data_IF_952253443141
#
_entry.id   IF_952253443141
#
_cell.length_a   1.000
_cell.length_b   1.000
_cell.length_c   1.000
_cell.angle_alpha   90.00
_cell.angle_beta   90.00
_cell.angle_gamma   90.00
#
_symmetry.space_group_name_H-M   'P 1'
#
loop_
_entity.id
_entity.type
_entity.pdbx_description
1 polymer ?
#
# COMPACT_ATOMS: atom_id res chain seq x y z
N UNK A 1 -0.92 -0.21 41.05
CA UNK A 1 0.61 -0.51 40.80
C UNK A 1 1.16 -1.77 41.05
N UNK A 2 -0.02 -2.38 41.25
CA UNK A 2 0.52 -4.32 42.03
C UNK A 2 -0.77 -5.06 41.73
N UNK A 3 -0.26 -5.66 40.27
CA UNK A 3 -1.03 -6.97 39.78
C UNK A 3 -1.10 -7.31 38.07
N UNK A 4 -0.50 -6.29 37.49
CA UNK A 4 -0.43 -6.95 36.05
C UNK A 4 1.24 -6.98 35.66
N UNK A 5 1.99 -7.77 36.14
CA UNK A 5 3.19 -7.80 35.91
C UNK A 5 3.52 -9.46 35.13
N UNK A 6 2.29 -10.08 35.18
CA UNK A 6 2.16 -11.98 34.42
C UNK A 6 1.23 -12.27 33.40
N UNK A 7 0.45 -11.72 33.36
CA UNK A 7 -0.84 -12.06 32.78
C UNK A 7 -0.63 -12.02 31.07
N UNK A 8 -0.55 -10.87 30.47
CA UNK A 8 -0.26 -11.02 28.85
C UNK A 8 0.63 -11.70 27.97
N UNK A 9 1.69 -12.33 28.96
CA UNK A 9 3.07 -12.87 27.90
C UNK A 9 2.52 -14.16 28.37
N UNK A 10 2.09 -14.60 28.98
CA UNK A 10 1.65 -16.19 28.81
C UNK A 10 0.43 -16.69 28.17
N UNK A 11 -0.66 -15.43 27.53
CA UNK A 11 -1.83 -15.93 27.30
C UNK A 11 -1.17 -16.32 25.56
N UNK A 12 -0.38 -15.56 24.78
CA UNK A 12 0.16 -15.52 23.71
C UNK A 12 1.34 -16.70 23.72
N UNK A 13 2.28 -16.40 25.07
CA UNK A 13 3.26 -18.06 24.61
C UNK A 13 2.15 -19.55 24.59
N UNK A 14 1.00 -19.25 25.44
CA UNK A 14 0.56 -20.25 25.48
C UNK A 14 -0.47 -21.03 24.21
N UNK A 15 -1.30 -19.73 23.39
CA UNK A 15 -2.14 -19.70 21.96
C UNK A 15 -1.00 -20.02 20.82
N UNK A 16 0.30 -19.70 21.39
CA UNK A 16 1.15 -19.94 19.98
C UNK A 16 2.30 -20.59 19.94
N UNK A 17 2.57 -21.20 20.85
CA UNK A 17 3.32 -22.45 21.30
C UNK A 17 4.69 -21.90 21.36
N UNK A 18 4.66 -20.31 21.37
CA UNK A 18 6.46 -19.97 21.19
C UNK A 18 7.13 -20.89 22.67
N UNK A 19 8.69 -20.83 22.50
CA UNK A 19 9.21 -21.02 23.47
C UNK A 19 10.05 -19.43 24.43
N UNK A 20 10.19 -19.74 25.24
CA UNK A 20 10.52 -18.41 25.98
C UNK A 20 11.70 -17.41 25.20
N UNK A 21 12.82 -18.37 24.69
CA UNK A 21 13.80 -17.83 24.17
C UNK A 21 12.76 -16.53 22.55
N UNK A 22 12.57 -17.70 21.55
CA UNK A 22 11.23 -16.86 20.59
C UNK A 22 10.53 -15.93 21.52
N UNK A 23 9.85 -15.79 22.54
CA UNK A 23 9.26 -14.64 23.14
C UNK A 23 10.18 -13.73 23.38
N UNK A 24 11.27 -13.86 24.11
CA UNK A 24 12.21 -12.97 24.56
C UNK A 24 12.53 -12.01 23.10
N UNK A 25 13.14 -12.85 22.04
CA UNK A 25 13.56 -12.60 20.74
C UNK A 25 12.07 -11.22 20.32
N UNK A 26 11.21 -11.54 20.51
CA UNK A 26 10.28 -10.97 19.96
C UNK A 26 9.53 -9.61 21.20
N UNK A 27 9.78 -9.47 22.11
CA UNK A 27 9.79 -8.49 23.01
C UNK A 27 11.15 -7.56 22.60
N UNK A 28 12.28 -8.46 22.57
CA UNK A 28 13.52 -7.70 22.05
C UNK A 28 13.39 -7.12 20.85
N UNK A 29 12.85 -7.10 19.92
CA UNK A 29 12.50 -6.80 18.69
C UNK A 29 11.72 -5.57 18.56
N UNK A 30 10.93 -5.29 19.53
CA UNK A 30 9.83 -4.53 19.71
C UNK A 30 10.04 -3.49 20.39
N UNK A 31 11.26 -3.43 21.11
CA UNK A 31 11.69 -2.57 22.34
C UNK A 31 10.94 -2.88 23.48
N UNK A 32 9.69 -3.91 23.41
CA UNK A 32 8.97 -4.07 24.59
C UNK A 32 9.48 -3.96 26.03
N UNK A 33 8.94 -3.38 27.12
CA UNK A 33 9.14 -3.20 28.19
C UNK A 33 8.09 -3.88 29.34
N UNK A 34 8.57 -3.84 30.59
CA UNK A 34 7.36 -4.13 31.37
C UNK A 34 6.17 -3.32 31.77
N UNK A 35 4.90 -3.66 30.99
CA UNK A 35 3.84 -2.60 31.67
C UNK A 35 3.26 -2.98 30.16
N UNK A 36 4.20 -3.16 29.27
CA UNK A 36 3.84 -2.75 27.59
C UNK A 36 2.60 -3.51 27.65
N UNK A 37 1.82 -3.46 26.20
CA UNK A 37 0.71 -4.05 25.74
C UNK A 37 1.52 -4.40 24.01
N UNK A 38 2.01 -5.57 23.78
CA UNK A 38 2.11 -5.84 22.80
C UNK A 38 1.10 -6.63 21.80
N UNK A 39 1.04 -5.51 20.64
CA UNK A 39 -0.38 -6.21 19.94
C UNK A 39 0.45 -6.82 18.58
N UNK A 40 -0.32 -7.58 18.05
CA UNK A 40 0.25 -8.66 16.65
C UNK A 40 -1.29 -8.90 16.05
N UNK A 41 -0.54 -8.81 14.65
CA UNK A 41 -1.44 -9.26 13.27
C UNK A 41 -1.10 -9.92 12.35
N UNK A 42 -1.53 -10.99 12.16
CA UNK A 42 -0.74 -12.20 11.25
C UNK A 42 -1.83 -12.49 10.36
N UNK A 43 -2.00 -12.14 9.16
CA UNK A 43 -2.69 -12.72 7.60
C UNK A 43 -2.44 -12.19 6.79
N UNK A 44 -3.26 -11.91 5.34
CA UNK A 44 -2.37 -11.20 4.10
C UNK A 44 -2.46 -9.91 4.43
N UNK A 45 -1.16 -9.17 4.09
CA UNK A 45 -0.96 -7.99 3.91
C UNK A 45 -1.55 -6.87 4.60
N UNK A 46 -3.19 -6.68 3.42
CA UNK A 46 -3.93 -5.55 3.30
C UNK A 46 -4.69 -6.09 4.46
N UNK A 47 -4.74 -7.00 5.17
CA UNK A 47 -5.92 -7.48 6.35
C UNK A 47 -4.99 -6.67 7.20
N UNK A 48 -3.42 -7.23 7.58
CA UNK A 48 -2.58 -6.87 8.32
C UNK A 48 -2.71 -5.34 8.67
N UNK A 49 -2.04 -4.79 7.21
CA UNK A 49 -2.16 -3.25 7.11
C UNK A 49 -3.39 -2.27 7.92
N UNK A 50 -4.81 -3.03 7.34
CA UNK A 50 -6.05 -2.66 7.79
C UNK A 50 -6.49 -2.01 9.21
N UNK A 51 -6.17 -3.55 9.73
CA UNK A 51 -6.31 -3.57 10.93
C UNK A 51 -5.34 -2.98 12.10
N UNK A 52 -4.18 -2.64 11.83
CA UNK A 52 -3.24 -2.32 12.72
C UNK A 52 -2.78 -0.92 12.41
N UNK A 53 -3.58 -0.77 11.16
CA UNK A 53 -4.06 1.19 11.32
C UNK A 53 -4.91 1.54 11.95
N UNK A 54 -6.11 1.04 11.76
CA UNK A 54 -7.40 1.11 12.50
C UNK A 54 -7.46 1.37 13.93
N UNK A 55 -6.56 0.03 14.50
CA UNK A 55 -6.19 -0.26 16.14
C UNK A 55 -5.16 0.87 16.39
N UNK A 56 -4.53 1.52 15.28
CA UNK A 56 -3.72 2.79 15.77
C UNK A 56 -3.98 3.62 16.09
N UNK A 57 -5.00 4.63 15.30
CA UNK A 57 -5.76 5.29 15.43
C UNK A 57 -6.86 4.94 16.82
N UNK A 58 -7.48 4.11 17.16
CA UNK A 58 -8.55 4.15 17.62
C UNK A 58 -7.78 4.16 19.17
N UNK A 59 -6.32 3.65 19.42
CA UNK A 59 -6.08 3.75 20.77
C UNK A 59 -5.23 5.30 20.64
N UNK A 60 -5.06 5.89 20.01
CA UNK A 60 -4.19 7.45 20.13
C UNK A 60 -5.43 7.91 20.20
N UNK A 61 -6.59 7.73 19.90
CA UNK A 61 -7.53 9.03 20.76
C UNK A 61 -8.20 8.16 21.80
N UNK A 62 -8.28 6.88 22.15
CA UNK A 62 -8.35 6.23 23.33
C UNK A 62 -7.64 7.29 24.46
N UNK A 63 -6.47 6.96 24.16
CA UNK A 63 -5.09 7.73 24.86
C UNK A 63 -4.80 9.05 24.59
N UNK A 64 -5.51 10.30 24.08
CA UNK A 64 -5.82 11.38 23.72
C UNK A 64 -4.34 11.85 23.55
N UNK A 65 -3.55 10.77 22.69
CA UNK A 65 -2.16 11.31 21.71
C UNK A 65 -2.43 11.94 20.74
N UNK A 66 -3.20 12.70 20.13
CA UNK A 66 -3.10 12.96 19.10
C UNK A 66 -4.03 14.84 19.48
N UNK A 67 -2.93 15.63 18.92
CA UNK A 67 -2.65 17.26 19.45
C UNK A 67 -3.36 17.76 18.21
N UNK A 68 -4.60 18.13 18.39
CA UNK A 68 -5.37 18.85 17.19
C UNK A 68 -4.53 20.57 16.55
N UNK A 69 -3.59 20.71 17.23
CA UNK A 69 -2.99 21.74 16.95
C UNK A 69 -1.71 21.26 16.30
N UNK A 70 -1.50 20.10 16.33
CA UNK A 70 -0.01 20.01 15.37
C UNK A 70 -0.68 19.66 13.60
N UNK A 71 0.21 20.19 13.02
CA UNK A 71 -0.13 19.96 11.70
C UNK A 71 1.41 18.31 11.09
N UNK A 72 1.32 17.86 10.95
CA UNK A 72 2.36 16.83 10.40
C UNK A 72 1.74 16.34 8.87
N UNK A 73 2.60 16.65 7.69
CA UNK A 73 2.51 16.53 6.77
C UNK A 73 2.90 15.15 6.18
N UNK A 74 2.77 14.26 5.38
CA UNK A 74 3.96 13.07 4.57
C UNK A 74 3.62 13.09 3.55
N UNK A 75 4.57 12.77 2.68
CA UNK A 75 4.32 12.27 1.21
C UNK A 75 4.60 10.77 1.30
N UNK A 76 3.21 10.30 0.60
CA UNK A 76 2.96 8.70 0.24
C UNK A 76 3.24 8.89 -1.18
N UNK A 77 4.24 8.23 -1.77
CA UNK A 77 4.98 7.37 -2.86
C UNK A 77 5.49 6.08 -3.24
N UNK A 78 5.54 5.75 -4.77
CA UNK A 78 5.72 4.37 -4.68
C UNK A 78 4.88 3.08 -4.38
N UNK A 79 3.59 4.13 -4.80
CA UNK A 79 1.83 2.67 -4.64
C UNK A 79 1.80 1.75 -5.64
N UNK A 80 1.63 0.74 -5.53
CA UNK A 80 1.44 -0.40 -6.53
C UNK A 80 0.74 0.52 -7.42
N UNK A 81 1.36 -0.04 -8.74
CA UNK A 81 0.70 0.55 -10.14
C UNK A 81 -0.95 -0.77 -10.36
N UNK A 82 -0.98 -1.47 -9.97
CA UNK A 82 -1.90 -2.38 -10.36
C UNK A 82 -2.24 -3.52 -9.12
N UNK A 83 -3.50 -3.75 -8.61
CA UNK A 83 -3.85 -4.43 -7.78
C UNK A 83 -4.60 -5.54 -8.06
N UNK A 84 -4.51 -6.83 -7.37
CA UNK A 84 -5.94 -7.92 -7.80
C UNK A 84 -6.90 -7.79 -7.40
N UNK A 85 -7.68 -7.56 -8.30
CA UNK A 85 -9.34 -7.62 -7.96
C UNK A 85 -9.88 -9.15 -7.63
N UNK A 86 -10.14 -9.24 -6.35
CA UNK A 86 -10.53 -10.37 -6.67
C UNK A 86 -11.87 -10.71 -6.84
N UNK A 87 -12.83 -9.75 -7.19
CA UNK A 87 -14.56 -9.62 -7.56
C UNK A 87 -14.38 -9.87 -9.02
N UNK A 88 -13.12 -9.01 -9.57
CA UNK A 88 -13.08 -9.43 -11.10
C UNK A 88 -12.09 -10.40 -11.81
N UNK A 89 -11.61 -11.23 -10.32
CA UNK A 89 -10.47 -12.10 -11.10
C UNK A 89 -9.21 -11.65 -12.36
N UNK A 90 -9.22 -10.29 -11.51
CA UNK A 90 -7.85 -9.32 -12.88
C UNK A 90 -7.18 -8.31 -11.89
N UNK A 91 -6.10 -8.01 -12.67
CA UNK A 91 -5.38 -6.93 -12.23
C UNK A 91 -6.52 -5.59 -12.71
N UNK A 92 -6.37 -4.42 -11.29
CA UNK A 92 -7.13 -3.13 -12.05
C UNK A 92 -5.76 -2.16 -11.89
N UNK A 93 -6.40 -1.45 -12.14
CA UNK A 93 -5.21 -0.25 -11.72
C UNK A 93 -5.46 0.73 -10.36
N UNK A 94 -4.61 0.79 -9.72
CA UNK A 94 -4.79 1.21 -8.58
C UNK A 94 -6.04 2.57 -8.59
N UNK A 95 -4.95 3.32 -9.69
CA UNK A 95 -5.07 5.02 -9.76
C UNK A 95 -5.63 5.01 -10.82
N UNK A 96 -5.16 5.08 -11.74
CA UNK A 96 -5.62 5.34 -13.56
C UNK A 96 -4.72 4.38 -14.05
N UNK A 97 -5.26 3.57 -15.67
CA UNK A 97 -4.90 3.45 -16.51
C UNK A 97 -3.59 3.51 -17.20
N UNK A 98 -3.72 4.97 -17.19
CA UNK A 98 -2.50 6.04 -17.75
C UNK A 98 -1.79 6.38 -17.10
N UNK A 99 -1.59 6.33 -15.30
CA UNK A 99 -0.14 6.64 -14.73
C UNK A 99 1.30 5.59 -14.86
N UNK A 100 2.07 6.44 -14.66
CA UNK A 100 3.63 6.11 -15.62
C UNK A 100 4.31 5.15 -14.39
N UNK A 101 4.45 4.05 -14.89
CA UNK A 101 5.07 2.71 -14.09
C UNK A 101 6.48 3.35 -13.75
N UNK A 102 7.10 3.15 -12.41
CA UNK A 102 8.77 3.13 -12.27
C UNK A 102 9.26 2.83 -13.26
N UNK A 103 10.62 3.71 -13.92
CA UNK A 103 11.44 2.99 -14.83
C UNK A 103 11.99 1.45 -14.54
N UNK A 104 12.58 1.49 -13.54
CA UNK A 104 12.86 0.30 -13.14
C UNK A 104 12.35 -1.10 -12.54
N UNK A 105 11.05 -0.55 -12.66
CA UNK A 105 10.15 -1.78 -12.92
C UNK A 105 9.19 -2.25 -14.10
N UNK A 106 10.08 -1.83 -15.37
CA UNK A 106 8.77 -1.81 -16.31
C UNK A 106 9.30 -3.03 -17.06
N UNK A 107 10.37 -3.73 -16.71
CA UNK A 107 10.79 -5.55 -16.98
C UNK A 107 9.78 -6.23 -16.52
N UNK A 108 8.85 -5.68 -15.58
CA UNK A 108 7.42 -6.95 -14.66
C UNK A 108 6.32 -6.77 -14.94
N UNK A 109 6.11 -5.33 -15.93
CA UNK A 109 4.47 -5.16 -16.36
C UNK A 109 4.09 -6.55 -16.73
N UNK A 110 4.07 -7.30 -17.61
CA UNK A 110 3.92 -8.24 -18.37
C UNK A 110 3.88 -9.86 -17.63
N UNK A 111 5.17 -9.38 -16.86
CA UNK A 111 5.54 -10.92 -16.03
C UNK A 111 5.16 -11.08 -14.58
N UNK A 112 5.11 -9.90 -13.65
CA UNK A 112 4.44 -9.47 -12.55
C UNK A 112 4.01 -7.97 -11.80
N UNK A 113 2.81 -8.33 -12.86
CA UNK A 113 2.17 -6.87 -12.56
C UNK A 113 1.96 -6.74 -10.91
N UNK A 114 1.73 -7.40 -10.38
CA UNK A 114 1.60 -6.81 -9.08
C UNK A 114 2.82 -6.17 -7.98
N UNK A 115 3.52 -6.31 -9.01
CA UNK A 115 5.33 -6.04 -8.34
C UNK A 115 5.52 -4.46 -9.04
N UNK A 116 4.92 -4.40 -9.83
CA UNK A 116 4.92 -2.90 -11.27
C UNK A 116 4.75 -1.33 -9.47
N UNK A 117 5.60 -0.59 -9.35
CA UNK A 117 5.06 0.64 -8.39
C UNK A 117 4.78 1.81 -9.89
N UNK A 118 3.83 2.75 -9.22
CA UNK A 118 3.55 3.86 -9.74
C UNK A 118 4.66 5.24 -9.50
N UNK A 119 4.62 5.83 -10.45
CA UNK A 119 5.21 7.42 -10.82
C UNK A 119 3.33 8.12 -9.90
N UNK A 120 3.31 7.76 -8.49
CA UNK A 120 2.16 8.78 -8.22
C UNK A 120 2.59 9.00 -6.66
N UNK A 121 1.95 9.83 -6.21
CA UNK A 121 1.98 10.57 -4.72
C UNK A 121 0.76 10.88 -4.83
N UNK A 122 0.86 11.50 -2.83
CA UNK A 122 -0.18 12.33 -2.00
C UNK A 122 0.11 12.75 -1.51
N UNK A 123 -0.03 13.94 -0.77
CA UNK A 123 0.16 14.53 0.32
C UNK A 123 -0.41 14.61 0.97
N UNK A 124 -0.36 14.07 2.71
CA UNK A 124 -1.37 13.89 3.43
C UNK A 124 -1.08 15.06 4.33
N UNK A 125 -1.70 14.87 5.25
CA UNK A 125 -2.12 16.36 6.32
C UNK A 125 -2.57 15.46 7.77
N UNK A 126 -2.15 14.68 8.90
CA UNK A 126 -3.09 14.28 10.14
C UNK A 126 -3.98 13.10 9.50
N UNK A 127 -3.37 12.44 8.43
CA UNK A 127 -3.71 11.43 8.34
C UNK A 127 -4.87 11.60 7.21
N UNK A 128 -4.88 12.51 6.43
CA UNK A 128 -6.14 12.93 5.42
C UNK A 128 -5.43 13.68 4.18
N UNK A 129 -5.77 12.70 2.96
CA UNK A 129 -5.10 13.09 1.40
C UNK A 129 -5.64 14.80 1.66
N UNK A 130 -5.11 15.78 1.00
CA UNK A 130 -4.89 16.83 0.94
C UNK A 130 -4.86 17.12 -0.62
N UNK A 131 -4.33 16.38 -1.17
CA UNK A 131 -3.43 16.25 -2.93
C UNK A 131 -2.97 14.89 -2.82
N UNK A 132 -2.61 15.10 -4.11
CA UNK A 132 -2.21 13.86 -4.87
C UNK A 132 -2.23 13.95 -6.40
N UNK A 133 -0.84 13.24 -7.08
CA UNK A 133 -0.77 13.50 -8.62
C UNK A 133 -0.12 11.96 -8.96
N UNK A 134 -0.36 11.84 -10.34
CA UNK A 134 0.78 10.93 -11.00
C UNK A 134 1.58 11.53 -12.55
N UNK A 135 2.55 10.84 -12.69
CA UNK A 135 3.15 11.17 -14.00
C UNK A 135 2.45 10.46 -14.78
N UNK A 136 2.01 10.67 -15.54
CA UNK A 136 1.04 10.06 -16.98
C UNK A 136 2.53 9.38 -18.20
N UNK A 137 1.69 8.32 -18.75
CA UNK A 137 2.47 7.35 -19.83
C UNK A 137 1.92 8.43 -21.15
N UNK A 138 3.70 8.76 -21.66
CA UNK A 138 3.63 9.34 -22.74
C UNK A 138 4.35 8.81 -24.06
N UNK A 139 4.01 7.06 -23.49
CA UNK A 139 5.54 6.15 -24.59
C UNK A 139 4.22 5.13 -25.41
N UNK A 140 3.74 4.65 -26.74
CA UNK A 140 2.57 4.13 -26.81
C UNK A 140 3.37 2.41 -26.27
N UNK A 141 3.99 2.77 -26.51
CA UNK A 141 4.78 0.82 -25.91
C UNK A 141 4.13 0.14 -24.61
N UNK A 142 4.49 1.74 -23.61
CA UNK A 142 4.49 1.54 -22.40
C UNK A 142 2.95 1.50 -21.99
N UNK A 143 2.28 2.24 -22.65
CA UNK A 143 0.51 2.05 -22.41
C UNK A 143 -0.11 0.81 -23.25
N UNK A 144 0.53 0.70 -24.30
CA UNK A 144 0.05 -1.08 -25.12
C UNK A 144 0.23 -2.16 -23.55
N UNK A 145 1.66 -2.20 -23.49
CA UNK A 145 1.84 -3.00 -22.54
C UNK A 145 0.73 -3.04 -20.96
N UNK A 146 0.55 -1.72 -20.65
CA UNK A 146 -0.24 -1.20 -19.64
C UNK A 146 -1.75 -1.88 -19.93
N UNK A 147 -2.30 -1.53 -20.77
CA UNK A 147 -3.54 -2.35 -21.47
C UNK A 147 -3.84 -3.60 -20.97
N UNK A 148 -2.33 -4.39 -21.64
CA UNK A 148 -2.69 -5.87 -21.83
C UNK A 148 -2.76 -6.71 -20.59
N UNK A 149 -1.87 -5.28 -19.76
CA UNK A 149 -1.68 -5.83 -17.57
C UNK A 149 -3.07 -5.87 -16.89
N UNK A 150 -3.78 -4.95 -17.89
CA UNK A 150 -4.93 -4.61 -17.33
C UNK A 150 -5.99 -5.63 -17.67
N UNK A 151 -5.68 -6.84 -18.77
CA UNK A 151 -7.02 -7.75 -19.56
C UNK A 151 -7.61 -7.31 -20.85
N UNK A 152 -6.65 -6.30 -21.33
CA UNK A 152 -7.82 -5.21 -22.42
C UNK A 152 -7.09 -5.99 -23.89
N UNK A 153 -7.80 -6.57 -24.92
CA UNK A 153 -7.21 -6.66 -25.97
C UNK A 153 -6.76 -5.32 -26.83
N UNK A 154 -6.09 -5.35 -27.77
CA UNK A 154 -5.91 -4.52 -28.71
C UNK A 154 -6.87 -3.51 -29.21
N UNK A 155 -7.78 -4.69 -29.83
CA UNK A 155 -9.03 -3.80 -30.11
C UNK A 155 -10.04 -3.38 -29.01
N UNK A 156 -10.01 -3.71 -28.01
CA UNK A 156 -10.78 -2.86 -27.02
C UNK A 156 -10.02 -1.81 -26.44
N UNK A 157 -8.45 -1.88 -26.35
CA UNK A 157 -7.78 -0.84 -25.98
C UNK A 157 -8.27 0.71 -26.73
N UNK A 158 -8.03 0.17 -28.45
CA UNK A 158 -8.42 1.54 -29.15
C UNK A 158 -10.00 1.65 -29.62
N UNK A 159 -10.91 0.81 -29.66
CA UNK A 159 -12.14 1.30 -29.55
C UNK A 159 -12.09 2.30 -28.35
N UNK A 160 -12.11 2.22 -27.02
CA UNK A 160 -12.02 2.99 -25.67
C UNK A 160 -11.22 4.09 -25.98
N UNK A 161 -9.85 4.35 -26.06
CA UNK A 161 -8.80 4.98 -26.29
C UNK A 161 -7.94 5.57 -27.42
N UNK A 162 -8.52 4.91 -28.62
CA UNK A 162 -7.87 5.18 -29.94
C UNK A 162 -7.50 6.34 -30.17
N UNK A 163 -8.50 7.47 -29.73
CA UNK A 163 -8.11 8.87 -30.14
C UNK A 163 -6.89 9.39 -29.15
N UNK A 164 -6.81 9.01 -27.78
CA UNK A 164 -5.47 9.20 -27.06
C UNK A 164 -4.27 8.71 -27.59
N UNK A 165 -4.44 7.40 -27.56
CA UNK A 165 -3.16 6.49 -28.67
C UNK A 165 -3.02 6.93 -30.14
N UNK A 166 -3.79 7.17 -31.02
CA UNK A 166 -3.42 8.41 -32.16
C UNK A 166 -2.48 9.56 -31.76
N UNK A 167 -3.04 10.34 -30.18
CA UNK A 167 -2.42 11.41 -29.88
C UNK A 167 -1.33 11.19 -29.65
N UNK A 168 -0.71 9.98 -29.08
CA UNK A 168 0.92 9.71 -28.79
C UNK A 168 1.52 10.25 -29.79
N UNK A 169 1.22 9.16 -31.25
CA UNK A 169 1.79 9.54 -32.49
C UNK A 169 2.45 10.72 -32.53
N UNK A 170 2.01 11.79 -32.27
CA UNK A 170 2.59 13.30 -32.36
C UNK A 170 2.98 14.08 -31.85
N UNK A 171 3.62 13.07 -30.59
CA UNK A 171 4.16 13.16 -29.57
C UNK A 171 3.43 13.94 -28.00
N UNK A 172 3.52 13.66 -27.06
CA UNK A 172 3.04 13.91 -25.75
C UNK A 172 4.32 14.38 -24.91
N UNK A 173 4.24 15.75 -24.16
CA UNK A 173 5.64 16.26 -23.06
C UNK A 173 4.78 15.72 -21.83
N UNK A 174 6.02 14.82 -21.16
CA UNK A 174 5.66 14.33 -19.65
C UNK A 174 4.79 15.35 -19.34
N UNK A 175 3.64 14.65 -18.26
CA UNK A 175 2.97 15.67 -17.66
C UNK A 175 2.24 14.81 -16.43
#
# INVERSE_FOLDING_TARGET
KKGMQQAPHRSLFNALGLTEEEMNNLIAAMNGEAGDLLLFAADKNKVVWDSLGALRIELAKQLELLDKNEYRFVWITEFPLLEWSEEQNRFVAMHHPFTMPMEEDLQYIESDPGRVRAKAYDIVLNGNEIGGGSVRIFQDDIQEKMFHALGFTDEQAYSQFGFLLDAFKYGVPPH
#
